data_IF_323408112787
#
_entry.id   IF_323408112787
#
_cell.length_a   1.000
_cell.length_b   1.000
_cell.length_c   1.000
_cell.angle_alpha   90.00
_cell.angle_beta   90.00
_cell.angle_gamma   90.00
#
_symmetry.space_group_name_H-M   'P 1'
#
loop_
_entity.id
_entity.type
_entity.pdbx_description
1 polymer ?
#
# COMPACT_ATOMS: atom_id res chain seq x y z
N UNK A 1 -21.61 4.28 3.92
CA UNK A 1 -20.74 5.44 4.62
C UNK A 1 -19.76 5.98 3.13
N UNK A 2 -19.99 7.05 2.32
CA UNK A 2 -19.43 7.10 1.18
C UNK A 2 -18.21 7.40 1.30
N UNK A 3 -16.84 6.68 -0.10
CA UNK A 3 -15.35 7.08 0.40
C UNK A 3 -15.11 8.15 -0.56
N UNK A 4 -14.55 9.34 0.60
CA UNK A 4 -13.81 10.41 -0.09
C UNK A 4 -12.84 10.23 -0.85
N UNK A 5 -12.65 10.45 -2.08
CA UNK A 5 -11.07 10.31 -3.07
C UNK A 5 -10.80 11.69 -3.28
N UNK A 6 -9.04 11.65 -3.21
CA UNK A 6 -8.70 12.95 -3.54
C UNK A 6 -7.09 12.34 -4.16
N UNK A 7 -6.65 13.44 -3.95
CA UNK A 7 -4.83 13.00 -4.87
C UNK A 7 -3.94 14.11 -3.66
N UNK A 8 -2.88 13.86 -3.43
CA UNK A 8 -1.78 14.09 -2.84
C UNK A 8 -1.15 14.54 -3.92
N UNK A 9 -0.43 15.51 -3.97
CA UNK A 9 1.12 15.84 -4.51
C UNK A 9 1.96 16.16 -3.73
N UNK A 10 3.19 15.24 -3.83
CA UNK A 10 4.38 15.81 -3.51
C UNK A 10 4.93 15.59 -4.29
N UNK A 11 6.59 16.60 -4.42
CA UNK A 11 7.67 16.15 -5.43
C UNK A 11 7.52 15.58 -6.72
N UNK A 12 6.38 16.37 -7.35
CA UNK A 12 6.08 15.79 -8.83
C UNK A 12 5.40 14.65 -8.88
N UNK A 13 5.05 14.46 -7.69
CA UNK A 13 4.31 12.78 -8.02
C UNK A 13 3.19 12.76 -7.15
N UNK A 14 1.99 12.32 -8.02
CA UNK A 14 0.34 12.31 -7.47
C UNK A 14 -0.05 10.66 -6.77
N UNK A 15 -0.20 10.92 -5.97
CA UNK A 15 -0.80 9.91 -4.48
C UNK A 15 -3.07 9.64 -4.66
N UNK A 16 -3.30 9.22 -5.79
CA UNK A 16 -4.26 8.61 -5.38
C UNK A 16 -4.89 7.93 -3.96
N UNK A 17 -5.83 8.63 -3.41
CA UNK A 17 -6.52 7.71 -2.21
C UNK A 17 -8.15 8.20 -2.04
N UNK A 18 -8.67 7.20 -1.04
CA UNK A 18 -9.25 7.31 -0.49
C UNK A 18 -9.50 7.28 0.83
N UNK A 19 -10.55 7.62 1.53
CA UNK A 19 -11.06 7.57 2.98
C UNK A 19 -11.94 8.09 3.71
N UNK A 20 -12.33 7.11 4.53
CA UNK A 20 -13.46 6.65 4.59
C UNK A 20 -13.98 6.23 6.49
N UNK A 21 -14.80 6.70 7.44
CA UNK A 21 -14.97 6.62 8.65
C UNK A 21 -14.16 7.56 9.18
N UNK A 22 -14.54 7.47 10.66
CA UNK A 22 -13.99 8.01 11.86
C UNK A 22 -12.97 7.11 12.99
N UNK A 23 -12.26 7.46 13.60
CA UNK A 23 -11.67 7.24 14.45
C UNK A 23 -10.09 6.67 14.44
N UNK A 24 -9.28 5.38 15.13
CA UNK A 24 -8.67 5.53 15.24
C UNK A 24 -7.84 5.10 13.55
N UNK A 25 -7.07 5.64 13.31
CA UNK A 25 -6.32 5.32 11.55
C UNK A 25 -6.13 4.01 11.29
N UNK A 26 -5.97 2.99 10.06
CA UNK A 26 -5.97 2.32 9.18
C UNK A 26 -5.97 2.81 8.05
N UNK A 27 -4.30 2.25 7.62
CA UNK A 27 -3.44 2.61 6.30
C UNK A 27 -3.86 0.93 5.72
N UNK A 28 -4.31 1.03 4.55
CA UNK A 28 -4.30 -0.37 3.91
C UNK A 28 -3.45 -0.22 2.52
N UNK A 29 -2.85 -1.16 2.41
CA UNK A 29 -1.69 -0.95 1.11
C UNK A 29 -1.92 -2.23 0.46
N UNK A 30 -2.22 -2.24 -0.83
CA UNK A 30 -2.09 -3.16 -1.95
C UNK A 30 -1.15 -3.95 -2.49
N UNK A 31 -1.54 -4.53 -3.13
CA UNK A 31 -0.37 -5.15 -3.97
C UNK A 31 -0.50 -5.03 -5.58
N UNK A 32 0.14 -5.45 -6.24
CA UNK A 32 0.50 -5.61 -8.02
C UNK A 32 -0.79 -6.74 -8.30
N UNK A 33 -1.52 -6.85 -9.45
CA UNK A 33 -1.46 -5.63 -10.08
C UNK A 33 -2.85 -5.06 -9.95
N UNK A 34 -2.96 -4.85 -8.26
CA UNK A 34 -4.60 -4.26 -7.72
C UNK A 34 -4.43 -2.61 -7.51
N UNK A 35 -5.75 -2.35 -6.76
CA UNK A 35 -5.86 -0.88 -6.50
C UNK A 35 -6.51 -0.81 -5.47
N UNK A 36 -6.31 0.12 -4.64
CA UNK A 36 -7.39 0.48 -3.42
C UNK A 36 -8.57 -0.06 -3.48
N UNK A 37 -9.06 -0.37 -4.38
CA UNK A 37 -10.49 -1.20 -4.61
C UNK A 37 -10.61 -2.29 -4.18
N UNK A 38 -9.37 -3.28 -3.97
CA UNK A 38 -9.65 -4.18 -3.66
C UNK A 38 -9.92 -4.41 -1.74
N UNK A 39 -9.93 -3.58 -1.21
CA UNK A 39 -10.38 -3.39 0.13
C UNK A 39 -12.31 -3.42 0.12
N UNK A 40 -12.65 -3.24 -0.80
CA UNK A 40 -14.10 -3.05 -1.13
C UNK A 40 -14.96 -3.77 -0.02
N UNK A 41 -14.71 -4.62 0.47
CA UNK A 41 -14.72 -5.63 0.85
C UNK A 41 -14.73 -5.80 2.71
N UNK A 42 -13.59 -5.54 2.98
CA UNK A 42 -12.96 -4.88 4.63
C UNK A 42 -13.31 -4.14 4.88
N UNK A 43 -13.22 -2.79 3.89
CA UNK A 43 -13.45 -1.18 4.73
C UNK A 43 -14.71 -1.23 5.54
N UNK A 44 -16.04 -1.70 4.98
CA UNK A 44 -16.85 -1.61 5.30
C UNK A 44 -17.17 -2.08 7.15
N UNK A 45 -16.53 -3.04 7.30
CA UNK A 45 -16.07 -4.09 8.70
C UNK A 45 -15.16 -3.17 9.36
N UNK A 46 -13.90 -1.97 8.64
CA UNK A 46 -13.50 -1.59 9.67
C UNK A 46 -13.80 -0.33 10.11
N UNK A 47 -15.05 0.33 9.38
CA UNK A 47 -15.66 1.67 9.54
C UNK A 47 -16.63 1.38 10.59
N UNK A 48 -17.54 0.10 10.33
CA UNK A 48 -18.42 -0.42 11.51
C UNK A 48 -17.77 -0.56 13.33
N UNK A 49 -16.51 -0.80 13.03
CA UNK A 49 -15.34 -0.87 14.53
C UNK A 49 -15.00 0.34 14.77
N UNK A 50 -15.33 1.47 14.09
CA UNK A 50 -15.22 2.98 14.51
C UNK A 50 -13.63 3.43 14.19
N UNK A 51 -12.99 2.62 12.92
CA UNK A 51 -12.08 2.88 12.14
C UNK A 51 -12.24 4.15 11.06
N UNK A 52 -10.95 5.24 11.03
CA UNK A 52 -10.65 5.72 10.32
C UNK A 52 -9.87 5.15 8.96
N UNK A 53 -10.63 4.61 7.89
CA UNK A 53 -9.65 3.38 6.71
C UNK A 53 -9.41 4.68 5.69
N UNK A 54 -7.68 4.64 5.40
CA UNK A 54 -6.85 5.09 4.53
C UNK A 54 -6.54 4.05 3.83
N UNK A 55 -6.92 4.74 2.29
CA UNK A 55 -6.69 3.46 0.95
C UNK A 55 -6.16 4.08 -0.06
N UNK A 56 -4.75 4.69 0.05
CA UNK A 56 -3.80 5.30 -1.53
C UNK A 56 -3.74 3.79 -2.10
N UNK A 57 -4.26 4.13 -3.97
CA UNK A 57 -3.44 3.45 -4.66
C UNK A 57 -2.25 3.55 -4.37
N UNK A 58 -1.28 2.38 -4.80
CA UNK A 58 0.24 2.67 -4.36
C UNK A 58 0.81 3.42 -5.67
N UNK A 59 1.93 4.02 -5.44
CA UNK A 59 2.64 4.53 -6.71
C UNK A 59 3.01 3.85 -7.58
N UNK A 60 2.32 4.33 -8.92
CA UNK A 60 2.92 3.34 -10.26
C UNK A 60 1.50 2.70 -10.70
N UNK A 61 0.68 2.34 -9.48
CA UNK A 61 -0.63 1.72 -9.87
C UNK A 61 -2.28 2.62 -9.43
N UNK A 62 -2.56 1.62 -9.91
CA UNK A 62 -4.46 3.29 -10.39
C UNK A 62 -3.96 4.66 -11.15
N UNK A 63 -4.77 5.18 -10.00
CA UNK A 63 -4.47 6.49 -10.25
C UNK A 63 -3.59 7.47 -9.59
N UNK A 64 -2.27 6.94 -9.03
CA UNK A 64 -1.27 7.22 -8.69
C UNK A 64 0.02 7.30 -9.77
N UNK A 65 0.65 8.29 -9.92
CA UNK A 65 1.45 8.03 -10.63
C UNK A 65 2.80 7.33 -10.70
N UNK A 66 3.71 7.25 -11.53
CA UNK A 66 4.64 6.15 -11.23
C UNK A 66 5.77 6.76 -10.46
N UNK A 67 6.56 6.21 -9.43
CA UNK A 67 7.49 7.26 -8.33
C UNK A 67 8.64 7.67 -9.51
N UNK A 68 9.59 7.98 -8.82
CA UNK A 68 11.26 8.02 -9.01
C UNK A 68 11.94 6.44 -9.26
N UNK A 69 11.25 5.46 -8.23
CA UNK A 69 12.02 4.62 -7.57
C UNK A 69 11.03 3.47 -7.18
N UNK A 70 11.21 2.27 -7.27
CA UNK A 70 10.30 1.14 -6.92
C UNK A 70 10.67 0.37 -5.83
N UNK A 71 12.02 0.81 -5.40
CA UNK A 71 12.15 0.36 -4.34
C UNK A 71 11.01 0.67 -2.84
N UNK A 72 10.96 -0.88 -1.68
CA UNK A 72 10.06 -0.36 -0.83
C UNK A 72 10.28 0.39 -0.12
N UNK A 73 11.62 0.21 0.33
CA UNK A 73 12.13 1.95 1.30
C UNK A 73 11.79 3.28 0.37
N UNK A 74 11.89 3.41 -1.05
CA UNK A 74 11.75 4.86 -1.01
C UNK A 74 10.04 4.92 -1.27
N UNK A 75 9.11 3.69 -1.67
CA UNK A 75 7.66 3.81 -1.69
C UNK A 75 7.24 4.20 -0.45
N UNK A 76 7.65 3.53 1.08
CA UNK A 76 7.40 3.29 1.96
C UNK A 76 7.77 4.94 2.54
N UNK A 77 8.47 5.81 2.47
CA UNK A 77 8.74 6.88 2.80
C UNK A 77 8.16 7.91 2.13
N UNK A 78 7.25 7.99 1.12
CA UNK A 78 6.33 8.57 0.34
C UNK A 78 5.29 8.45 1.16
N UNK A 79 5.05 7.19 1.70
CA UNK A 79 3.59 6.82 2.40
C UNK A 79 4.15 7.79 3.44
N UNK A 80 4.80 7.59 4.48
CA UNK A 80 5.14 8.63 5.41
C UNK A 80 5.03 9.86 5.54
N UNK A 81 5.45 10.56 4.67
CA UNK A 81 5.24 11.97 4.32
C UNK A 81 3.42 12.26 4.24
N UNK A 82 2.74 11.26 3.93
CA UNK A 82 1.29 11.49 2.84
C UNK A 82 0.85 11.17 4.22
N UNK A 83 0.85 9.96 4.84
CA UNK A 83 0.22 10.06 6.59
C UNK A 83 0.60 10.92 7.38
N UNK A 84 1.92 11.21 7.57
CA UNK A 84 1.82 11.92 9.14
C UNK A 84 2.49 13.31 8.73
N UNK A 85 2.93 14.17 7.39
CA UNK A 85 3.01 14.98 7.46
C UNK A 85 1.41 16.03 6.52
N UNK A 86 1.12 15.67 5.57
CA UNK A 86 0.08 15.93 4.92
C UNK A 86 -1.38 15.01 5.73
N UNK A 87 -1.68 14.31 6.31
CA UNK A 87 -2.82 13.34 6.84
C UNK A 87 -2.56 14.08 8.37
N UNK A 88 -1.48 14.50 8.99
CA UNK A 88 -1.39 14.77 10.21
C UNK A 88 -1.53 13.58 11.18
N UNK A 89 -1.89 12.42 10.50
CA UNK A 89 -1.86 11.28 11.68
C UNK A 89 -0.51 10.89 12.96
N UNK A 90 -0.65 11.05 13.87
CA UNK A 90 0.43 10.51 14.60
C UNK A 90 1.17 8.77 14.72
N UNK A 91 0.21 8.65 15.17
CA UNK A 91 -0.42 7.14 15.39
C UNK A 91 -1.31 6.14 14.18
N UNK A 92 -0.71 4.81 13.70
CA UNK A 92 -1.29 4.12 13.03
C UNK A 92 -1.52 3.00 13.32
N UNK A 93 -2.68 2.00 12.56
CA UNK A 93 -2.60 0.31 12.26
C UNK A 93 -1.86 0.52 10.83
N UNK A 94 -1.67 -0.56 10.15
CA UNK A 94 -0.76 -0.70 8.88
C UNK A 94 -1.46 -2.11 8.67
N UNK A 95 -2.33 -2.63 7.27
CA UNK A 95 -2.48 -3.63 6.72
C UNK A 95 -1.78 -3.43 5.30
N UNK A 96 -0.72 -4.70 5.06
CA UNK A 96 -0.11 -4.81 4.06
C UNK A 96 -0.97 -6.00 3.46
N UNK A 97 -0.60 -6.10 1.87
CA UNK A 97 -1.51 -7.12 0.89
C UNK A 97 0.17 -7.11 -0.11
N UNK A 98 0.49 -7.97 -0.41
CA UNK A 98 1.57 -8.86 -1.94
C UNK A 98 2.72 -7.73 -1.53
N UNK A 99 2.62 -6.65 -2.61
CA UNK A 99 3.47 -5.78 -2.44
C UNK A 99 3.22 -4.70 -1.13
N UNK A 100 1.98 -4.11 -0.72
CA UNK A 100 2.16 -3.32 0.18
C UNK A 100 2.65 -4.12 1.54
N UNK A 101 2.97 -5.39 1.61
CA UNK A 101 3.50 -6.29 2.94
C UNK A 101 5.06 -5.58 2.90
N UNK A 102 5.67 -6.00 1.96
CA UNK A 102 7.35 -5.23 2.41
C UNK A 102 7.24 -4.09 1.93
N UNK A 103 6.80 -2.69 1.55
CA UNK A 103 6.26 -1.40 2.30
C UNK A 103 5.98 -1.08 3.60
N UNK A 104 4.99 -2.09 3.94
CA UNK A 104 4.39 -2.21 5.32
C UNK A 104 5.50 -2.11 6.40
N UNK A 105 6.21 -3.35 5.92
CA UNK A 105 7.34 -3.47 6.61
C UNK A 105 8.27 -2.01 7.33
N UNK A 106 8.85 -2.15 5.65
CA UNK A 106 9.71 -1.34 5.49
C UNK A 106 9.54 0.17 6.22
N UNK A 107 8.12 0.75 6.16
CA UNK A 107 7.40 1.79 6.94
C UNK A 107 7.62 1.79 8.36
N UNK A 108 7.24 0.34 9.03
CA UNK A 108 7.29 0.32 10.73
C UNK A 108 8.90 0.45 11.14
N UNK A 109 9.47 -0.17 10.38
CA UNK A 109 11.14 -0.52 10.81
C UNK A 109 11.35 1.07 10.88
N UNK A 110 11.08 1.88 10.15
CA UNK A 110 11.60 3.18 10.01
C UNK A 110 10.58 4.46 10.92
N UNK A 111 9.47 3.77 11.22
CA UNK A 111 9.04 4.97 12.09
C UNK A 111 8.06 4.18 13.53
N UNK A 112 8.77 3.54 13.65
CA UNK A 112 8.37 2.26 14.79
C UNK A 112 7.71 2.16 16.09
N UNK A 113 7.42 4.17 16.49
CA UNK A 113 7.24 4.54 17.71
C UNK A 113 5.51 5.10 17.18
N UNK A 114 5.37 5.11 15.62
CA UNK A 114 4.67 5.78 15.25
C UNK A 114 3.09 4.37 14.64
N UNK A 115 3.56 3.47 14.50
CA UNK A 115 3.16 2.17 14.01
C UNK A 115 2.86 1.27 15.20
N UNK A 116 1.12 1.52 15.65
CA UNK A 116 1.17 0.25 16.85
C UNK A 116 0.84 -0.97 16.39
N UNK A 117 0.47 -1.28 15.19
CA UNK A 117 0.31 -2.79 14.82
C UNK A 117 0.16 -3.00 13.36
N UNK A 118 1.17 -4.09 12.78
CA UNK A 118 1.33 -4.20 11.37
C UNK A 118 0.50 -5.54 11.06
N UNK A 119 -0.37 -5.88 10.26
CA UNK A 119 -0.91 -6.99 9.65
C UNK A 119 -0.27 -7.25 8.45
N UNK A 120 0.45 -8.29 8.04
CA UNK A 120 0.98 -8.69 6.28
C UNK A 120 0.06 -10.13 5.89
N UNK A 121 -0.46 -9.64 4.87
CA UNK A 121 -1.21 -10.29 4.18
C UNK A 121 -0.56 -11.35 2.64
N UNK A 122 -0.67 -12.50 2.69
CA UNK A 122 0.40 -13.36 1.67
C UNK A 122 1.62 -12.81 1.44
N UNK A 123 2.71 -12.40 2.16
CA UNK A 123 3.56 -12.28 1.97
C UNK A 123 4.92 -12.72 3.06
N UNK A 124 6.19 -12.97 2.38
CA UNK A 124 7.09 -13.90 2.88
C UNK A 124 7.77 -12.52 3.86
N UNK A 125 7.71 -12.35 5.23
CA UNK A 125 8.30 -11.16 6.54
C UNK A 125 9.98 -11.41 5.83
N UNK A 126 10.11 -9.99 5.62
CA UNK A 126 11.81 -9.80 5.53
C UNK A 126 12.53 -10.47 6.54
N UNK A 127 13.71 -11.10 5.99
CA UNK A 127 14.54 -11.55 7.67
C UNK A 127 14.27 -13.03 8.00
N UNK A 128 13.42 -13.26 7.79
CA UNK A 128 12.33 -14.74 8.27
C UNK A 128 13.60 -15.78 7.43
N UNK A 129 13.83 -15.71 6.40
CA UNK A 129 15.01 -16.77 5.96
C UNK A 129 14.07 -17.33 4.84
N UNK A 130 12.61 -17.13 4.45
CA UNK A 130 11.52 -17.30 3.25
C UNK A 130 11.90 -16.56 2.21
N UNK A 131 12.68 -15.56 2.27
CA UNK A 131 13.14 -14.82 1.02
C UNK A 131 13.74 -15.97 -0.14
N UNK A 132 14.79 -17.02 0.74
CA UNK A 132 15.52 -17.54 -0.51
C UNK A 132 14.06 -18.85 -1.44
N UNK A 133 12.62 -18.51 -1.00
CA UNK A 133 12.15 -19.65 -1.92
C UNK A 133 11.43 -18.30 -2.80
N UNK A 134 11.24 -16.84 -2.72
CA UNK A 134 10.75 -16.23 -3.23
C UNK A 134 11.47 -16.18 -5.16
N UNK A 135 12.89 -16.48 -4.99
CA UNK A 135 13.77 -16.27 -6.83
C UNK A 135 13.47 -17.07 -7.33
N UNK A 136 12.20 -18.35 -6.91
CA UNK A 136 12.58 -19.62 -7.56
C UNK A 136 10.57 -19.39 -7.64
N UNK A 137 10.30 -18.51 -7.44
CA UNK A 137 8.61 -18.59 -8.09
C UNK A 137 8.53 -18.08 -9.23
N UNK A 138 7.66 -18.94 -10.30
CA UNK A 138 7.36 -18.49 -11.53
C UNK A 138 6.86 -17.14 -12.03
N UNK A 139 5.95 -16.41 -11.32
CA UNK A 139 5.30 -15.36 -11.23
C UNK A 139 6.57 -14.37 -10.67
N UNK A 140 7.54 -14.47 -10.30
CA UNK A 140 9.24 -13.43 -9.70
C UNK A 140 9.68 -13.10 -10.83
N UNK A 141 9.72 -14.75 -11.59
CA UNK A 141 10.62 -14.42 -13.29
C UNK A 141 9.24 -13.92 -14.32
N UNK A 142 8.07 -13.98 -14.20
CA UNK A 142 7.29 -12.94 -14.76
C UNK A 142 7.43 -11.40 -14.72
N UNK A 143 7.49 -11.21 -13.79
CA UNK A 143 7.68 -9.86 -13.47
C UNK A 143 9.20 -8.96 -13.92
N UNK A 144 10.19 -9.75 -14.19
CA UNK A 144 11.39 -9.29 -15.04
C UNK A 144 11.01 -9.86 -16.28
N UNK A 145 10.08 -9.75 -17.49
CA UNK A 145 10.02 -9.52 -18.56
C UNK A 145 9.17 -7.97 -18.49
N UNK A 146 9.85 -7.92 -19.18
CA UNK A 146 10.00 -5.92 -19.45
C UNK A 146 8.57 -6.04 -20.50
N UNK A 147 7.80 -4.96 -19.70
CA UNK A 147 6.63 -5.09 -20.27
C UNK A 147 5.11 -5.57 -20.59
N UNK A 148 5.75 -7.08 -20.05
CA UNK A 148 4.77 -8.19 -20.63
C UNK A 148 4.11 -7.70 -19.33
N UNK A 149 3.90 -8.08 -17.75
CA UNK A 149 2.94 -8.13 -16.92
C UNK A 149 2.13 -7.16 -16.76
N UNK A 150 2.39 -5.48 -17.15
CA UNK A 150 1.85 -4.51 -17.65
C UNK A 150 0.91 -4.72 -18.56
N UNK A 151 1.07 -5.08 -20.09
CA UNK A 151 0.24 -5.11 -20.63
C UNK A 151 -0.60 -6.17 -21.07
N UNK A 152 -0.28 -7.31 -20.38
CA UNK A 152 -1.58 -8.19 -19.64
C UNK A 152 -2.05 -7.84 -18.68
N UNK A 153 -2.15 -7.13 -18.00
CA UNK A 153 -3.12 -6.58 -16.76
C UNK A 153 -3.35 -5.19 -17.62
N UNK A 154 -3.54 -4.56 -18.48
CA UNK A 154 -3.81 -3.53 -19.05
C UNK A 154 -5.49 -3.36 -19.07
N UNK A 155 -6.21 -2.21 -18.32
CA UNK A 155 -7.72 -2.09 -18.53
C UNK A 155 -7.77 -3.35 -17.98
N UNK A 156 -7.80 -4.35 -16.87
CA UNK A 156 -8.21 -5.39 -16.20
C UNK A 156 -8.32 -5.20 -14.69
N UNK A 157 -7.90 -3.76 -14.25
CA UNK A 157 -8.33 -3.39 -13.08
C UNK A 157 -9.26 -3.61 -11.96
N UNK A 158 -10.32 -3.79 -12.40
CA UNK A 158 -12.01 -3.99 -11.92
C UNK A 158 -12.32 -5.05 -11.05
#
# INVERSE_FOLDING_TARGET
MEVKYSFFEYDQNKLYYGIVGEGFPVLLLHGWPQTSHMWRHLYPYLVKNRFKVIMPDLPGLGKSSAPKSFDKKTIASYIQVFVHDFLGLDKIFIIGHDWGGPISFSYAQTCQNKVKKIVLIDVPIPGDGSANFSENRWHHQFHKIINLPEELTLDREE
#
